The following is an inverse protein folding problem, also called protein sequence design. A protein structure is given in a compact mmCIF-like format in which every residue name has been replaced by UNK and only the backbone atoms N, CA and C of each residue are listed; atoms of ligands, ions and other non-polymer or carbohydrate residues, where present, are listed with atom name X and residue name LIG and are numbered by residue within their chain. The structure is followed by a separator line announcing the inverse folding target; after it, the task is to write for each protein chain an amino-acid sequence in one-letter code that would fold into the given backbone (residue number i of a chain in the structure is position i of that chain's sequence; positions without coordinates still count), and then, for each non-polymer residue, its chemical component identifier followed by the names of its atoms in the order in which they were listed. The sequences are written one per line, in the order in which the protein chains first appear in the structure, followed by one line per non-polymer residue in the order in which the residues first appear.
data_IF_403440342697
#
_entry.id   IF_403440342697
#
_cell.length_a   1.000
_cell.length_b   1.000
_cell.length_c   1.000
_cell.angle_alpha   90.00
_cell.angle_beta   90.00
_cell.angle_gamma   90.00
#
_symmetry.space_group_name_H-M   'P 1'
#
loop_
_entity.id
_entity.type
_entity.pdbx_description
1 polymer ?
#
# COMPACT_ATOMS: atom_id res chain seq x y z
N UNK A 1 -10.28 15.29 23.48
CA UNK A 1 -9.61 15.39 21.72
C UNK A 1 -8.49 16.00 22.16
N UNK A 2 -7.15 15.24 21.35
CA UNK A 2 -6.29 15.89 21.28
C UNK A 2 -6.19 16.09 19.85
N UNK A 3 -5.83 17.47 19.28
CA UNK A 3 -5.78 17.96 18.33
C UNK A 3 -4.25 17.42 17.67
N UNK A 4 -3.92 16.98 16.42
CA UNK A 4 -2.75 16.83 15.97
C UNK A 4 -2.27 18.23 15.46
N UNK A 5 -3.11 19.69 15.65
CA UNK A 5 -2.06 20.66 15.11
C UNK A 5 -1.23 21.20 15.92
N UNK A 6 0.60 21.51 15.27
CA UNK A 6 1.01 21.86 16.11
C UNK A 6 1.20 23.34 16.48
N UNK A 7 0.40 24.24 15.51
CA UNK A 7 -0.34 25.22 15.56
C UNK A 7 -1.05 26.06 14.46
N UNK A 8 -1.94 26.88 15.19
CA UNK A 8 -2.81 27.87 14.20
C UNK A 8 -2.69 28.91 14.21
N UNK A 9 -2.04 29.88 13.83
CA UNK A 9 -1.65 31.21 13.67
C UNK A 9 -3.23 32.01 12.64
N UNK A 10 -3.88 32.62 13.27
CA UNK A 10 -5.15 33.64 12.46
C UNK A 10 -4.53 35.11 12.59
N UNK A 11 -4.36 35.60 11.82
CA UNK A 11 -4.47 36.77 11.36
C UNK A 11 -5.81 37.91 11.67
N UNK A 12 -6.47 38.45 12.76
CA UNK A 12 -7.60 38.73 12.44
C UNK A 12 -7.28 40.82 12.55
N UNK A 13 -8.66 41.27 11.56
CA UNK A 13 -8.86 42.42 12.12
C UNK A 13 -9.50 42.85 13.11
N UNK A 14 -8.81 43.84 14.00
CA UNK A 14 -9.60 43.59 15.49
C UNK A 14 -10.80 44.82 15.34
N UNK A 15 -11.22 45.84 14.20
CA UNK A 15 -12.11 46.41 14.19
C UNK A 15 -13.10 45.63 13.25
N UNK A 16 -13.13 44.77 12.22
CA UNK A 16 -13.79 44.06 12.03
C UNK A 16 -13.88 42.93 11.98
N UNK A 17 -13.33 42.40 12.78
CA UNK A 17 -13.17 40.78 13.12
C UNK A 17 -12.81 39.51 11.73
N UNK A 18 -13.01 39.98 10.53
CA UNK A 18 -12.47 39.61 9.76
C UNK A 18 -10.90 38.87 9.90
N UNK A 19 -10.83 37.73 9.27
CA UNK A 19 -9.89 36.85 8.72
C UNK A 19 -9.43 36.57 7.85
N UNK A 20 -8.75 37.58 7.28
CA UNK A 20 -7.93 37.71 5.97
C UNK A 20 -6.52 36.54 5.71
N UNK A 21 -6.16 35.74 6.90
CA UNK A 21 -5.10 35.24 6.47
C UNK A 21 -5.20 34.20 7.68
N UNK A 22 -4.94 32.72 7.52
CA UNK A 22 -4.25 31.85 8.73
C UNK A 22 -3.56 30.86 7.78
N UNK A 23 -2.21 30.56 8.69
CA UNK A 23 -1.63 29.51 8.54
C UNK A 23 -1.89 28.40 9.56
N UNK A 24 -1.89 27.33 9.00
CA UNK A 24 -1.39 26.04 10.19
C UNK A 24 -0.10 25.27 9.24
N UNK A 25 -0.08 24.73 10.75
CA UNK A 25 1.22 23.52 10.21
C UNK A 25 0.98 21.87 11.01
N UNK A 26 0.92 21.11 9.81
CA UNK A 26 0.67 19.68 10.39
C UNK A 26 1.25 18.69 9.38
N UNK A 27 1.65 17.95 10.23
CA UNK A 27 3.00 16.75 9.70
C UNK A 27 3.88 17.45 9.14
N UNK A 28 4.92 18.69 9.68
CA UNK A 28 5.82 19.21 9.22
C UNK A 28 5.37 20.05 7.38
N UNK A 29 4.20 20.14 6.93
CA UNK A 29 3.42 21.20 6.44
C UNK A 29 3.13 22.17 6.71
N UNK A 30 3.32 23.40 6.04
CA UNK A 30 2.73 24.41 5.87
C UNK A 30 1.23 24.77 4.99
N UNK A 31 0.42 25.34 5.78
CA UNK A 31 -0.56 25.54 4.60
C UNK A 31 -1.28 27.11 4.99
N UNK A 32 -1.06 27.62 3.89
CA UNK A 32 -1.34 29.13 4.33
C UNK A 32 -2.52 29.72 3.36
N UNK A 33 -3.58 29.81 4.07
CA UNK A 33 -5.15 30.38 3.56
C UNK A 33 -5.04 32.09 3.51
N UNK A 34 -5.21 32.73 2.68
CA UNK A 34 -5.33 34.09 2.07
C UNK A 34 -7.21 33.99 1.63
N UNK A 35 -7.91 35.25 2.65
CA UNK A 35 -9.00 35.56 2.53
C UNK A 35 -9.15 36.97 1.41
N UNK A 36 -10.36 37.22 0.32
CA UNK A 36 -10.56 38.58 -0.11
C UNK A 36 -12.09 38.42 -0.55
N UNK A 37 -12.11 39.63 -0.73
CA UNK A 37 -13.73 39.65 -1.79
C UNK A 37 -14.87 39.39 -0.51
N UNK A 38 -14.20 40.37 0.75
CA UNK A 38 -15.23 40.27 2.01
C UNK A 38 -16.90 40.64 1.61
N UNK A 39 -17.73 40.19 1.68
CA UNK A 39 -19.46 41.29 1.28
C UNK A 39 -20.16 40.83 2.47
N UNK A 40 -20.96 41.42 3.14
CA UNK A 40 -21.89 41.36 4.13
C UNK A 40 -23.24 40.88 3.37
N UNK A 41 -23.27 39.63 3.77
CA UNK A 41 -24.97 39.07 3.38
C UNK A 41 -26.14 38.94 4.90
N UNK A 42 -27.08 39.55 4.96
CA UNK A 42 -28.07 40.05 5.87
C UNK A 42 -26.96 40.10 6.96
N UNK A 43 -26.31 41.22 7.03
CA UNK A 43 -25.44 41.00 8.52
C UNK A 43 -24.29 40.65 8.80
N UNK A 44 -24.12 39.22 8.14
CA UNK A 44 -22.92 38.54 8.36
C UNK A 44 -21.30 38.99 7.53
N UNK A 45 -20.36 38.94 7.70
CA UNK A 45 -19.27 39.53 6.78
C UNK A 45 -18.62 37.99 5.88
N UNK A 46 -18.49 37.80 4.94
CA UNK A 46 -17.73 36.60 4.53
C UNK A 46 -17.01 36.59 3.55
N UNK A 47 -16.19 35.89 3.67
CA UNK A 47 -15.09 36.14 1.88
C UNK A 47 -15.48 35.23 1.42
N UNK A 48 -15.90 35.60 -0.06
CA UNK A 48 -16.31 35.01 -1.47
C UNK A 48 -14.92 35.00 -2.28
N UNK A 49 -14.00 34.86 -1.50
CA UNK A 49 -12.47 34.21 -2.29
C UNK A 49 -11.37 33.86 -1.06
N UNK A 50 -11.41 32.38 -1.03
CA UNK A 50 -10.13 31.88 -0.55
C UNK A 50 -9.41 31.11 -1.28
N UNK A 51 -7.82 31.46 -0.83
CA UNK A 51 -6.59 31.17 -1.83
C UNK A 51 -5.91 30.39 -1.01
N UNK A 52 -5.74 28.94 -0.96
CA UNK A 52 -5.02 28.06 -0.48
C UNK A 52 -3.31 27.84 -1.10
N UNK A 53 -2.23 28.15 -0.12
CA UNK A 53 -1.08 27.64 -1.16
C UNK A 53 -0.92 26.35 -0.69
N UNK A 54 -0.52 25.55 -1.55
CA UNK A 54 0.03 23.70 -1.32
C UNK A 54 1.79 24.12 -1.53
N UNK A 55 2.45 23.41 -1.00
CA UNK A 55 4.10 23.17 -1.69
C UNK A 55 3.98 22.73 -2.95
N UNK A 56 2.78 22.39 -3.97
CA UNK A 56 3.00 22.57 -5.22
C UNK A 56 1.78 23.15 -5.89
N UNK A 57 1.88 23.91 -7.04
CA UNK A 57 1.08 24.50 -7.82
C UNK A 57 -0.39 23.18 -7.80
N UNK A 58 -0.49 21.87 -7.80
CA UNK A 58 -0.96 21.05 -7.59
C UNK A 58 -1.77 20.97 -6.33
N UNK A 59 -1.26 21.33 -5.51
CA UNK A 59 -1.72 21.75 -4.38
C UNK A 59 -2.49 22.43 -3.70
N UNK A 60 -2.09 24.08 -4.46
CA UNK A 60 -3.05 25.11 -4.11
C UNK A 60 -4.36 25.13 -4.40
N UNK A 61 -5.24 25.57 -4.12
CA UNK A 61 -6.83 26.00 -4.17
C UNK A 61 -7.21 27.02 -4.08
N UNK A 62 -8.03 27.41 -4.64
CA UNK A 62 -8.80 28.78 -4.77
C UNK A 62 -10.37 28.40 -5.09
N UNK A 63 -11.37 28.52 -4.11
CA UNK A 63 -12.30 28.91 -3.82
C UNK A 63 -13.16 30.12 -4.07
N UNK A 64 -14.23 30.52 -4.67
CA UNK A 64 -14.85 31.36 -4.75
C UNK A 64 -16.16 31.01 -4.73
N UNK A 65 -16.71 31.10 -3.44
CA UNK A 65 -18.47 31.76 -3.21
C UNK A 65 -19.18 32.68 -3.72
N UNK A 66 -20.27 31.52 -4.96
CA UNK A 66 -20.79 32.73 -5.97
C UNK A 66 -22.14 32.98 -5.16
N UNK A 67 -22.65 32.13 -4.45
CA UNK A 67 -23.86 32.50 -3.44
C UNK A 67 -24.00 32.14 -1.60
N UNK A 68 -24.28 33.29 -0.61
CA UNK A 68 -24.03 32.51 0.43
C UNK A 68 -25.44 32.75 0.81
N UNK A 69 -26.47 32.41 1.37
CA UNK A 69 -26.87 32.56 2.17
C UNK A 69 -27.32 31.86 3.76
N UNK A 70 -27.55 33.48 4.32
CA UNK A 70 -27.66 33.42 6.28
C UNK A 70 -29.15 33.26 6.50
N UNK A 71 -28.85 32.38 7.75
CA UNK A 71 -30.53 32.03 8.21
C UNK A 71 -31.92 31.32 7.54
N UNK A 72 -30.89 30.62 6.06
CA UNK A 72 -31.88 30.12 5.30
C UNK A 72 -32.59 29.27 5.53
N UNK A 73 -33.25 29.30 7.16
CA UNK A 73 -34.16 28.46 7.84
C UNK A 73 -34.35 26.53 7.64
N UNK A 74 -32.36 25.99 7.16
CA UNK A 74 -32.55 24.85 7.03
C UNK A 74 -33.23 23.88 8.17
N UNK A 75 -34.13 22.85 7.73
CA UNK A 75 -34.22 21.95 8.45
C UNK A 75 -33.16 20.96 8.96
N UNK A 76 -33.52 20.68 10.29
CA UNK A 76 -32.06 19.81 11.26
C UNK A 76 -31.86 18.46 10.43
N UNK A 77 -33.05 17.66 9.63
CA UNK A 77 -32.55 16.55 8.78
C UNK A 77 -31.55 16.70 7.66
N UNK A 78 -31.47 18.21 7.29
CA UNK A 78 -29.88 18.26 6.33
C UNK A 78 -28.91 17.93 6.96
N UNK A 79 -28.64 18.14 8.51
CA UNK A 79 -27.44 18.15 8.99
C UNK A 79 -27.44 16.87 9.81
N UNK A 80 -28.56 16.45 9.71
CA UNK A 80 -28.70 14.32 10.19
C UNK A 80 -27.49 13.40 9.35
N UNK A 81 -27.24 13.02 10.25
CA UNK A 81 -25.63 11.74 9.74
C UNK A 81 -26.73 11.27 8.41
N UNK A 82 -26.16 11.15 7.19
CA UNK A 82 -26.74 10.16 6.38
C UNK A 82 -26.70 8.85 7.13
N UNK A 83 -27.87 8.39 6.69
CA UNK A 83 -27.73 6.88 7.06
C UNK A 83 -26.29 6.29 6.74
N UNK A 84 -26.03 5.37 6.86
CA UNK A 84 -25.32 4.82 6.86
C UNK A 84 -25.43 4.16 5.19
N UNK A 85 -24.85 4.79 4.15
CA UNK A 85 -25.03 4.65 2.64
C UNK A 85 -25.23 3.11 2.28
N UNK A 86 -26.11 2.91 1.19
CA UNK A 86 -26.48 1.40 0.99
C UNK A 86 -24.98 0.73 0.78
N UNK A 87 -24.46 -0.24 1.44
CA UNK A 87 -23.29 -0.82 1.81
C UNK A 87 -23.34 -0.95 0.05
N UNK A 88 -21.64 -0.48 -0.48
CA UNK A 88 -21.23 -0.47 -1.60
C UNK A 88 -20.95 -1.74 -1.98
N UNK A 89 -20.52 -2.63 -0.95
CA UNK A 89 -20.48 -3.99 -1.40
C UNK A 89 -22.00 -5.01 -0.89
N UNK A 90 -22.26 -6.04 -1.70
CA UNK A 90 -23.31 -6.72 -2.03
C UNK A 90 -23.26 -7.70 -2.13
N UNK A 91 -23.27 -9.11 -1.00
CA UNK A 91 -23.05 -10.52 -0.85
C UNK A 91 -24.24 -10.81 -1.47
N UNK A 92 -24.12 -12.40 -2.40
CA UNK A 92 -24.99 -12.94 -2.93
C UNK A 92 -26.20 -12.93 -2.14
N UNK A 93 -27.47 -13.08 -2.61
CA UNK A 93 -29.10 -12.84 -2.35
C UNK A 93 -28.67 -13.80 -1.50
N UNK A 94 -29.71 -13.75 -0.10
CA UNK A 94 -29.92 -14.22 0.98
C UNK A 94 -29.06 -15.14 1.21
N UNK A 95 -27.41 -14.95 0.89
CA UNK A 95 -25.77 -15.35 1.87
C UNK A 95 -25.64 -14.38 2.66
N UNK A 96 -24.47 -15.16 4.24
CA UNK A 96 -24.07 -14.16 5.39
C UNK A 96 -22.43 -14.23 4.59
N UNK A 97 -22.49 -14.96 3.50
CA UNK A 97 -20.83 -15.07 3.26
C UNK A 97 -20.50 -15.52 1.81
N UNK A 98 -19.47 -15.27 0.93
CA UNK A 98 -19.12 -16.10 -0.02
C UNK A 98 -18.45 -17.35 0.43
N UNK A 99 -18.85 -18.21 -0.73
CA UNK A 99 -18.16 -19.61 -0.77
C UNK A 99 -16.16 -19.59 -0.67
N UNK A 100 -15.73 -20.01 -0.34
CA UNK A 100 -14.40 -19.87 -0.71
C UNK A 100 -13.91 -19.86 -2.40
N UNK A 101 -13.16 -19.07 -2.91
CA UNK A 101 -12.59 -18.75 -3.81
C UNK A 101 -11.10 -19.03 -3.92
N UNK A 102 -10.78 -19.73 -4.45
CA UNK A 102 -9.02 -19.70 -5.07
C UNK A 102 -8.01 -18.44 -4.99
N UNK A 103 -7.44 -18.75 -4.40
CA UNK A 103 -6.28 -17.09 -4.22
C UNK A 103 -4.88 -17.21 -5.51
N UNK A 104 -4.67 -17.02 -6.54
CA UNK A 104 -3.45 -16.99 -6.92
C UNK A 104 -2.51 -15.92 -6.13
N UNK A 105 -1.50 -16.65 -5.04
CA UNK A 105 -0.69 -15.50 -4.78
C UNK A 105 0.62 -16.04 -5.01
N UNK A 106 0.75 -14.62 -5.59
CA UNK A 106 1.64 -14.25 -6.00
C UNK A 106 2.81 -14.28 -5.66
N UNK A 107 3.99 -14.58 -6.09
CA UNK A 107 5.08 -15.54 -5.02
C UNK A 107 4.92 -15.46 -3.49
N UNK A 108 3.83 -15.92 -3.34
CA UNK A 108 3.23 -16.74 -2.51
C UNK A 108 2.82 -15.29 -1.01
N UNK A 109 2.92 -14.08 -2.02
CA UNK A 109 2.50 -12.81 -1.64
C UNK A 109 0.98 -11.94 -1.48
N UNK A 110 1.07 -11.53 -3.18
CA UNK A 110 0.23 -11.11 -3.51
C UNK A 110 -0.71 -11.60 -3.61
N UNK A 111 -1.86 -11.01 -3.08
CA UNK A 111 -3.36 -11.66 -3.44
C UNK A 111 -4.17 -11.37 -4.62
N UNK A 112 -4.28 -12.06 -6.06
CA UNK A 112 -4.48 -12.06 -6.98
C UNK A 112 -6.07 -13.01 -7.31
N UNK A 113 -6.92 -12.07 -7.28
CA UNK A 113 -8.48 -12.92 -7.52
C UNK A 113 -8.85 -12.43 -9.15
N UNK A 114 -9.21 -13.48 -9.58
CA UNK A 114 -10.17 -13.28 -10.90
C UNK A 114 -11.58 -12.73 -10.59
N UNK A 115 -12.14 -11.71 -11.05
CA UNK A 115 -13.33 -10.90 -11.21
C UNK A 115 -13.86 -10.61 -12.74
N UNK A 116 -14.74 -9.26 -12.61
CA UNK A 116 -15.07 -8.34 -13.65
C UNK A 116 -15.19 -6.77 -12.78
N UNK A 117 -14.58 -6.20 -14.06
CA UNK A 117 -14.68 -4.72 -13.83
C UNK A 117 -15.51 -3.81 -14.80
N UNK A 118 -16.74 -3.62 -14.58
CA UNK A 118 -17.78 -3.06 -15.22
C UNK A 118 -17.89 -4.37 -16.39
N UNK A 119 -17.76 -5.29 -15.72
CA UNK A 119 -17.83 -6.24 -17.13
C UNK A 119 -17.14 -7.49 -18.13
N UNK A 120 -15.95 -6.64 -17.78
CA UNK A 120 -14.36 -7.32 -18.83
C UNK A 120 -14.10 -8.03 -17.42
N UNK A 121 -13.75 -9.31 -17.66
CA UNK A 121 -13.12 -10.17 -16.69
C UNK A 121 -11.53 -9.50 -16.58
N UNK A 122 -10.65 -9.61 -15.48
CA UNK A 122 -9.62 -8.82 -14.84
C UNK A 122 -9.09 -9.53 -13.86
N UNK A 123 -7.81 -9.24 -13.94
CA UNK A 123 -7.44 -9.80 -12.27
C UNK A 123 -7.38 -8.67 -11.58
N UNK A 124 -7.82 -8.65 -10.34
CA UNK A 124 -7.93 -8.06 -9.29
C UNK A 124 -6.91 -8.78 -7.87
N UNK A 125 -6.38 -7.21 -7.78
CA UNK A 125 -5.56 -7.56 -6.25
C UNK A 125 -5.83 -6.84 -5.57
N UNK A 126 -6.14 -7.42 -4.03
CA UNK A 126 -6.58 -7.26 -2.85
C UNK A 126 -5.37 -6.40 -1.79
N UNK A 127 -5.66 -5.06 -1.61
CA UNK A 127 -4.79 -4.07 -0.94
C UNK A 127 -5.54 -3.45 0.12
N UNK A 128 -4.85 -4.12 1.64
CA UNK A 128 -5.75 -3.38 2.70
C UNK A 128 -4.95 -1.68 2.83
N UNK A 129 -3.65 -1.94 2.13
CA UNK A 129 -2.58 -0.56 2.46
C UNK A 129 -3.54 0.36 1.21
N UNK A 130 -3.96 0.42 0.10
CA UNK A 130 -4.95 1.17 -0.94
C UNK A 130 -5.85 2.00 0.03
N UNK A 131 -5.65 3.00 0.01
CA UNK A 131 -6.74 4.34 0.56
C UNK A 131 -8.13 4.57 -0.47
N UNK A 132 -8.09 3.86 -1.77
CA UNK A 132 -9.20 3.35 -2.73
C UNK A 132 -9.07 2.99 -3.71
N UNK A 133 -10.13 2.10 -4.47
CA UNK A 133 -9.86 1.52 -5.85
C UNK A 133 -8.81 1.82 -6.78
N UNK A 134 -7.89 1.15 -7.06
CA UNK A 134 -7.45 1.78 -8.31
C UNK A 134 -7.21 1.16 -9.74
N UNK A 135 -7.69 1.94 -10.33
CA UNK A 135 -7.35 1.07 -11.90
C UNK A 135 -6.20 1.54 -13.03
N UNK A 136 -5.78 0.61 -13.45
CA UNK A 136 -4.35 1.09 -14.20
C UNK A 136 -5.34 1.86 -15.97
N UNK A 137 -4.19 2.61 -15.98
CA UNK A 137 -4.83 3.44 -17.54
C UNK A 137 -5.33 2.98 -18.51
N UNK A 138 -4.19 1.40 -19.03
CA UNK A 138 -5.09 0.79 -20.09
C UNK A 138 -6.36 0.51 -19.88
N UNK A 139 -6.90 -0.26 -18.36
CA UNK A 139 -7.83 -1.14 -18.11
C UNK A 139 -8.94 0.58 -18.07
N UNK A 140 -8.78 1.24 -17.52
CA UNK A 140 -9.63 2.69 -17.73
C UNK A 140 -9.92 3.31 -19.27
N UNK A 141 -9.29 2.74 -19.88
CA UNK A 141 -9.44 3.50 -21.48
C UNK A 141 -10.10 2.27 -22.00
N UNK A 142 -9.81 1.22 -22.04
CA UNK A 142 -10.58 -0.19 -22.56
C UNK A 142 -11.89 -0.05 -21.87
N UNK A 143 -12.29 0.20 -20.88
CA UNK A 143 -13.62 0.20 -20.25
C UNK A 143 -14.16 1.58 -20.35
N UNK A 144 -13.76 2.89 -21.34
CA UNK A 144 -13.79 3.79 -21.89
C UNK A 144 -14.77 4.94 -20.45
N UNK A 145 -14.12 4.94 -19.46
CA UNK A 145 -14.18 5.43 -18.43
C UNK A 145 -13.25 7.14 -18.78
N UNK A 146 -14.40 7.62 -18.81
CA UNK A 146 -14.19 8.94 -18.29
C UNK A 146 -13.26 9.71 -17.18
N UNK A 147 -12.31 10.49 -17.11
CA UNK A 147 -11.44 11.27 -15.85
C UNK A 147 -12.35 12.55 -15.99
N UNK A 148 -12.99 12.30 -14.62
CA UNK A 148 -13.95 13.36 -14.08
C UNK A 148 -13.28 14.32 -12.98
N UNK A 149 -11.91 14.06 -12.49
CA UNK A 149 -10.41 14.96 -11.84
C UNK A 149 -9.80 14.60 -11.74
N UNK A 150 -9.20 14.93 -11.03
CA UNK A 150 -7.40 14.89 -10.86
C UNK A 150 -7.09 14.79 -9.38
N UNK A 151 -6.18 14.17 -8.46
CA UNK A 151 -5.71 13.93 -7.26
C UNK A 151 -4.08 14.04 -7.11
N UNK A 152 -3.71 13.96 -5.99
CA UNK A 152 -2.34 13.32 -6.01
C UNK A 152 -2.38 12.13 -5.06
N UNK A 153 -2.04 10.87 -5.32
CA UNK A 153 -2.01 9.70 -5.03
C UNK A 153 -0.54 10.30 -4.33
N UNK A 154 -0.32 9.08 -2.63
CA UNK A 154 0.69 9.20 -2.25
C UNK A 154 0.80 7.73 -2.26
N UNK A 155 1.84 7.67 -2.75
CA UNK A 155 2.58 6.10 -3.20
C UNK A 155 3.39 5.82 -2.38
N UNK A 156 4.23 4.50 -2.03
CA UNK A 156 5.58 4.09 -0.99
C UNK A 156 6.56 4.85 -2.05
N UNK A 157 6.49 4.88 -3.50
CA UNK A 157 7.39 5.23 -4.28
C UNK A 157 7.88 7.01 -4.40
N UNK A 158 6.85 7.41 -3.31
CA UNK A 158 6.43 8.46 -3.66
C UNK A 158 5.08 9.27 -4.65
N UNK A 159 5.08 10.73 -4.52
CA UNK A 159 3.65 11.18 -5.04
C UNK A 159 3.38 10.88 -6.84
N UNK A 160 2.69 10.76 -7.16
CA UNK A 160 1.67 10.70 -8.49
C UNK A 160 0.63 11.05 -8.54
N UNK A 161 0.26 11.64 -9.81
CA UNK A 161 -0.89 12.30 -10.36
C UNK A 161 -1.82 11.32 -10.87
N UNK A 162 -3.00 11.57 -10.10
CA UNK A 162 -4.05 10.53 -10.64
C UNK A 162 -5.40 10.67 -10.82
N UNK A 163 -6.15 10.00 -12.34
CA UNK A 163 -7.46 10.93 -12.33
C UNK A 163 -8.32 10.06 -11.27
N UNK A 164 -9.55 10.66 -11.27
CA UNK A 164 -10.68 10.09 -10.33
C UNK A 164 -11.72 9.75 -11.70
N UNK A 165 -12.21 8.87 -11.92
CA UNK A 165 -13.50 8.15 -12.29
C UNK A 165 -14.70 7.35 -11.55
N UNK A 166 -15.95 7.45 -12.00
CA UNK A 166 -17.21 7.25 -11.26
C UNK A 166 -17.97 6.04 -11.77
N UNK A 167 -18.66 5.28 -11.21
CA UNK A 167 -19.05 4.23 -11.35
C UNK A 167 -18.76 3.41 -11.39
N UNK A 168 -17.77 2.89 -11.07
CA UNK A 168 -16.91 1.49 -10.93
C UNK A 168 -17.39 0.37 -10.58
N UNK A 169 -17.61 -0.15 -11.20
CA UNK A 169 -18.33 -1.46 -10.48
C UNK A 169 -17.68 -3.17 -10.52
N UNK A 170 -17.00 -3.58 -9.24
CA UNK A 170 -16.08 -5.32 -9.32
C UNK A 170 -17.52 -6.34 -9.14
N UNK A 171 -17.07 -7.21 -9.63
CA UNK A 171 -17.65 -8.15 -9.26
C UNK A 171 -16.90 -9.25 -9.16
N UNK A 172 -17.01 -10.11 -8.41
CA UNK A 172 -16.47 -11.20 -7.35
C UNK A 172 -16.93 -12.26 -6.59
N UNK A 173 -16.34 -13.27 -6.71
CA UNK A 173 -17.17 -14.61 -6.29
C UNK A 173 -19.03 -14.52 -5.72
N UNK A 174 -19.33 -13.93 -6.85
CA UNK A 174 -21.10 -13.60 -6.65
C UNK A 174 -21.40 -12.14 -5.95
N UNK A 175 -20.22 -11.61 -5.30
CA UNK A 175 -21.13 -10.36 -4.89
C UNK A 175 -20.86 -9.37 -5.91
N UNK A 176 -20.72 -7.78 -5.18
CA UNK A 176 -20.65 -6.92 -6.21
C UNK A 176 -20.42 -5.85 -5.59
N UNK A 177 -19.18 -5.12 -5.30
CA UNK A 177 -19.11 -4.12 -5.06
C UNK A 177 -18.49 -2.68 -6.00
N UNK A 178 -19.57 -1.55 -5.69
CA UNK A 178 -19.80 -0.30 -6.03
C UNK A 178 -21.63 -0.34 -6.31
N UNK A 179 -22.16 0.96 -7.29
CA UNK A 179 -20.59 1.98 -7.67
C UNK A 179 -20.27 2.48 -7.08
N UNK A 180 -18.62 2.67 -7.66
CA UNK A 180 -17.95 3.34 -6.57
C UNK A 180 -17.00 4.51 -7.67
N UNK A 181 -16.28 5.64 -6.84
CA UNK A 181 -14.94 6.34 -7.20
C UNK A 181 -14.03 5.88 -7.66
N UNK A 182 -12.82 5.53 -8.41
CA UNK A 182 -11.78 4.83 -8.29
C UNK A 182 -10.99 5.80 -8.85
N UNK A 183 -9.45 5.38 -8.18
CA UNK A 183 -8.43 6.39 -8.73
C UNK A 183 -8.02 5.64 -10.35
N UNK A 184 -7.62 6.60 -11.21
CA UNK A 184 -7.01 5.82 -12.24
C UNK A 184 -5.13 6.37 -11.97
N UNK A 185 -4.29 5.27 -12.03
CA UNK A 185 -2.72 5.66 -12.12
C UNK A 185 -1.93 4.27 -13.56
N UNK A 186 -1.02 5.36 -13.95
CA UNK A 186 -0.57 4.53 -14.71
C UNK A 186 0.32 3.29 -13.59
N UNK A 187 -0.27 1.80 -13.93
CA UNK A 187 0.18 0.83 -12.79
C UNK A 187 1.54 -0.31 -13.36
N UNK A 188 1.95 -0.06 -14.39
CA UNK A 188 2.55 -0.66 -15.67
C UNK A 188 4.26 -0.85 -14.97
N UNK A 189 4.43 0.15 -14.53
CA UNK A 189 6.19 0.40 -13.71
C UNK A 189 5.62 -0.43 -12.36
N UNK A 190 5.06 -0.27 -11.51
CA UNK A 190 4.62 -1.37 -10.31
C UNK A 190 4.77 -3.28 -11.01
N UNK A 191 3.54 -2.67 -12.17
CA UNK A 191 3.15 -4.30 -12.55
C UNK A 191 4.70 -4.95 -12.85
N UNK A 192 5.87 -4.37 -13.44
CA UNK A 192 7.14 -4.87 -13.77
C UNK A 192 8.15 -5.11 -12.93
N UNK A 193 7.69 -4.62 -11.90
CA UNK A 193 8.52 -4.91 -10.18
C UNK A 193 8.07 -6.16 -9.39
N UNK A 194 6.65 -6.17 -9.93
CA UNK A 194 5.87 -7.17 -9.01
C UNK A 194 6.11 -8.73 -10.00
N UNK A 195 6.62 -8.20 -11.20
CA UNK A 195 6.87 -9.41 -12.17
C UNK A 195 5.44 -10.09 -12.84
N UNK A 196 4.07 -9.18 -12.11
CA UNK A 196 2.99 -9.42 -13.17
C UNK A 196 2.06 -8.42 -12.97
N UNK A 197 0.80 -7.91 -14.32
CA UNK A 197 0.55 -6.73 -14.50
C UNK A 197 -0.60 -6.56 -13.00
N UNK A 198 -1.10 -5.73 -12.52
CA UNK A 198 -1.82 -4.82 -11.76
C UNK A 198 -3.29 -4.09 -12.27
N UNK A 199 -4.13 -4.49 -13.38
CA UNK A 199 -5.20 -3.90 -13.76
C UNK A 199 -6.25 -3.14 -12.78
N UNK A 200 -6.13 -3.97 -11.78
CA UNK A 200 -7.03 -3.78 -10.93
C UNK A 200 -6.67 -3.47 -9.24
N UNK A 201 -6.51 -2.53 -8.32
CA UNK A 201 -6.24 -2.62 -7.04
C UNK A 201 -7.68 -2.51 -6.34
N UNK A 202 -7.84 -3.24 -5.24
CA UNK A 202 -9.00 -3.38 -4.85
C UNK A 202 -8.77 -2.68 -3.33
N UNK A 203 -9.03 -1.88 -3.33
CA UNK A 203 -8.63 -1.10 -1.75
C UNK A 203 -9.74 -1.31 -0.50
N UNK A 204 -9.67 -0.73 0.61
CA UNK A 204 -10.00 -0.57 1.97
C UNK A 204 -11.08 -0.81 1.79
N UNK A 205 -12.18 -0.30 0.61
CA UNK A 205 -13.74 -0.35 0.76
C UNK A 205 -14.49 -1.72 1.26
N UNK A 206 -13.63 -3.23 0.73
CA UNK A 206 -13.69 -3.94 0.48
C UNK A 206 -13.87 -4.51 2.24
N UNK A 207 -13.16 -4.05 2.93
CA UNK A 207 -12.49 -4.36 4.06
C UNK A 207 -13.11 -3.72 5.43
N UNK A 208 -13.67 -2.33 4.98
CA UNK A 208 -14.47 -1.61 5.49
C UNK A 208 -15.94 -2.57 5.84
N UNK A 209 -16.61 -2.54 4.80
CA UNK A 209 -17.83 -3.54 4.41
C UNK A 209 -18.11 -5.03 5.09
N UNK A 210 -17.11 -5.51 5.24
CA UNK A 210 -17.13 -7.04 5.18
C UNK A 210 -15.72 -7.68 6.28
N UNK A 211 -16.51 -8.96 6.52
CA UNK A 211 -14.88 -9.46 7.56
C UNK A 211 -14.19 -10.17 6.34
N UNK A 212 -12.93 -9.86 6.09
CA UNK A 212 -12.49 -10.53 5.00
C UNK A 212 -11.46 -11.73 5.74
N UNK A 213 -11.89 -13.01 5.20
CA UNK A 213 -11.13 -13.88 5.66
C UNK A 213 -10.05 -14.85 4.40
N UNK A 214 -9.13 -14.08 4.90
CA UNK A 214 -8.22 -14.64 4.24
C UNK A 214 -7.02 -15.98 4.51
N UNK A 215 -7.01 -16.88 3.88
CA UNK A 215 -6.41 -18.17 4.05
C UNK A 215 -4.77 -18.24 3.47
N UNK A 216 -4.32 -17.53 3.45
CA UNK A 216 -2.76 -17.65 2.99
C UNK A 216 -2.01 -19.14 2.94
N UNK A 217 -1.90 -19.79 3.84
CA UNK A 217 -1.74 -21.46 3.87
C UNK A 217 -2.22 -21.89 2.75
N UNK A 218 -4.04 -21.97 2.67
CA UNK A 218 -4.47 -22.87 2.48
C UNK A 218 -5.06 -21.98 0.87
N UNK A 219 -4.19 -20.58 0.36
CA UNK A 219 -4.42 -19.91 -0.60
C UNK A 219 -5.92 -19.80 -1.35
N UNK A 220 -6.78 -19.25 -0.02
CA UNK A 220 -7.87 -19.31 -0.30
C UNK A 220 -8.70 -17.98 0.46
N UNK A 221 -9.48 -17.36 -0.34
CA UNK A 221 -10.38 -16.54 0.59
C UNK A 221 -12.05 -16.54 0.71
N UNK A 222 -12.78 -15.64 1.76
CA UNK A 222 -13.76 -16.22 1.85
C UNK A 222 -14.49 -14.57 2.30
N UNK A 223 -15.65 -13.60 1.90
CA UNK A 223 -16.03 -12.42 2.08
C UNK A 223 -16.93 -13.11 3.40
N UNK A 224 -16.99 -12.02 4.49
CA UNK A 224 -18.54 -12.51 5.45
C UNK A 224 -19.22 -11.14 5.74
N UNK A 225 -20.68 -11.39 5.86
CA UNK A 225 -21.41 -10.38 6.50
C UNK A 225 -20.96 -9.84 7.77
N UNK A 226 -20.15 -8.82 8.13
CA UNK A 226 -20.07 -8.25 9.22
C UNK A 226 -20.66 -7.89 10.53
N UNK A 227 -21.97 -7.82 10.16
CA UNK A 227 -23.08 -7.71 11.26
C UNK A 227 -23.33 -9.42 11.85
N UNK A 228 -23.60 -10.21 10.77
CA UNK A 228 -23.76 -11.24 11.59
C UNK A 228 -22.24 -12.42 12.14
N UNK A 229 -21.21 -11.81 11.32
CA UNK A 229 -19.94 -12.45 11.95
C UNK A 229 -19.76 -12.63 13.25
N UNK A 230 -19.35 -14.16 13.62
CA UNK A 230 -18.71 -14.27 15.06
C UNK A 230 -17.72 -15.17 14.91
N UNK A 231 -16.44 -14.56 15.73
CA UNK A 231 -15.00 -15.43 15.73
C UNK A 231 -15.00 -16.66 16.59
N UNK A 232 -14.85 -17.59 16.06
CA UNK A 232 -15.05 -19.02 17.33
C UNK A 232 -13.74 -19.68 17.25
N UNK A 233 -13.06 -19.34 16.20
CA UNK A 233 -11.32 -20.16 16.15
C UNK A 233 -10.81 -20.00 17.06
N UNK A 234 -9.49 -20.80 17.08
CA UNK A 234 -8.24 -20.49 17.72
C UNK A 234 -7.29 -19.75 17.52
N UNK A 235 -7.71 -18.43 16.63
CA UNK A 235 -6.62 -17.68 16.47
C UNK A 235 -6.19 -16.66 17.01
N UNK A 236 -5.12 -16.12 17.54
CA UNK A 236 -5.31 -15.11 18.52
C UNK A 236 -6.12 -13.63 17.52
N UNK A 237 -6.30 -12.82 18.56
CA UNK A 237 -7.04 -11.71 18.38
C UNK A 237 -5.97 -10.62 18.44
N UNK A 238 -5.58 -9.71 17.58
CA UNK A 238 -4.88 -8.35 17.70
C UNK A 238 -5.97 -7.08 17.59
N UNK A 239 -5.97 -6.10 18.38
CA UNK A 239 -6.60 -4.55 18.35
C UNK A 239 -5.89 -3.85 16.66
N UNK A 240 -7.01 -3.49 15.89
CA UNK A 240 -6.88 -2.48 15.02
C UNK A 240 -6.45 -0.91 15.36
N UNK A 241 -5.91 -0.49 15.40
CA UNK A 241 -5.54 1.56 15.24
C UNK A 241 -6.40 1.62 14.40
N UNK A 242 -7.67 2.26 13.96
CA UNK A 242 -8.27 3.59 12.96
C UNK A 242 -7.27 4.49 13.15
N UNK A 243 -6.37 4.79 11.73
CA UNK A 243 -6.39 5.99 11.28
C UNK A 243 -7.65 6.74 10.38
N UNK A 244 -7.37 8.01 10.21
CA UNK A 244 -8.18 9.25 10.05
C UNK A 244 -8.59 9.17 8.58
N UNK A 245 -7.38 8.59 7.50
CA UNK A 245 -8.01 8.42 6.29
C UNK A 245 -8.54 6.81 6.08
N UNK A 246 -9.10 5.88 6.81
CA UNK A 246 -9.24 4.89 7.03
C UNK A 246 -8.39 3.55 7.25
N UNK A 247 -7.34 3.45 6.93
CA UNK A 247 -6.09 2.85 6.98
C UNK A 247 -6.20 2.22 8.43
N UNK A 248 -5.53 1.09 8.74
CA UNK A 248 -5.46 0.68 9.57
C UNK A 248 -4.05 0.22 10.40
N UNK A 249 -3.66 0.40 11.46
CA UNK A 249 -2.06 0.02 11.97
C UNK A 249 -2.27 -0.73 13.37
N UNK A 250 -1.36 -1.07 13.82
CA UNK A 250 -1.68 -2.39 14.54
C UNK A 250 0.09 -2.58 15.73
N UNK A 251 -0.16 -3.29 16.49
CA UNK A 251 1.22 -3.41 17.23
C UNK A 251 2.00 -4.22 17.15
N UNK A 252 3.14 -4.22 17.14
CA UNK A 252 4.16 -5.42 17.16
C UNK A 252 5.71 -5.14 17.75
N UNK A 253 6.11 -6.12 18.71
CA UNK A 253 7.46 -5.39 18.95
C UNK A 253 8.69 -6.49 18.15
N UNK A 254 9.79 -5.06 18.11
CA UNK A 254 10.65 -5.40 16.85
C UNK A 254 11.99 -5.78 17.76
N UNK A 255 12.57 -6.84 18.38
CA UNK A 255 13.75 -7.50 18.68
C UNK A 255 14.04 -7.05 20.52
N UNK A 256 12.68 -7.54 20.43
CA UNK A 256 12.00 -7.51 22.25
C UNK A 256 12.19 -6.28 22.99
N UNK A 257 11.84 -5.41 21.92
CA UNK A 257 11.51 -4.15 22.31
C UNK A 257 10.25 -3.40 22.75
N UNK A 258 9.40 -2.47 23.11
CA UNK A 258 8.30 -2.40 23.57
C UNK A 258 7.48 -2.09 22.00
N UNK A 259 6.05 -2.52 22.10
CA UNK A 259 5.20 -2.85 21.39
C UNK A 259 5.14 -1.47 20.78
N UNK A 260 5.55 -1.38 19.15
CA UNK A 260 5.16 0.17 18.05
C UNK A 260 4.31 -0.13 17.40
N UNK A 261 3.65 0.63 16.73
CA UNK A 261 2.99 1.28 15.72
C UNK A 261 3.23 1.40 14.14
N UNK A 262 2.49 -0.06 14.02
CA UNK A 262 2.79 -0.26 12.00
C UNK A 262 1.64 -0.26 11.60
N UNK A 263 1.77 0.39 10.32
CA UNK A 263 0.82 0.17 9.04
C UNK A 263 0.54 -1.23 8.50
N UNK A 264 -0.61 -1.93 8.35
CA UNK A 264 -1.36 -2.87 8.17
C UNK A 264 -1.45 -2.70 6.48
N UNK A 265 -0.64 -3.77 6.02
CA UNK A 265 -0.46 -3.28 4.57
C UNK A 265 -0.63 -5.08 3.43
N UNK A 266 -1.47 -5.41 2.69
CA UNK A 266 -1.43 -6.42 2.27
C UNK A 266 -1.20 -6.36 0.35
N UNK A 267 -0.80 -5.14 0.65
CA UNK A 267 -0.59 -5.03 -0.93
C UNK A 267 1.54 -5.12 -1.10
N UNK A 268 1.89 -5.05 0.29
CA UNK A 268 3.61 -4.95 0.69
C UNK A 268 3.70 -6.68 0.82
N UNK A 269 4.50 -6.43 -0.38
CA UNK A 269 5.07 -7.83 -0.78
C UNK A 269 6.35 -8.38 0.66
N UNK A 270 6.82 -7.55 1.02
CA UNK A 270 7.62 -7.83 2.01
C UNK A 270 7.20 -8.31 3.72
N UNK A 271 8.48 -7.92 4.26
CA UNK A 271 7.75 -8.54 5.51
C UNK A 271 7.63 -7.16 6.62
N UNK A 272 8.68 -6.90 6.57
CA UNK A 272 8.38 -5.39 6.84
C UNK A 272 8.94 -4.01 6.76
N UNK A 273 8.78 -3.49 6.71
CA UNK A 273 9.21 -2.19 6.36
C UNK A 273 9.07 -0.97 7.76
N UNK A 274 10.68 -0.94 8.40
CA UNK A 274 10.86 -0.10 9.39
C UNK A 274 11.28 1.26 8.72
N UNK A 275 10.33 2.46 9.39
CA UNK A 275 10.65 3.52 9.42
C UNK A 275 12.05 4.34 9.40
N UNK A 276 12.48 5.59 9.31
CA UNK A 276 14.28 5.99 9.50
C UNK A 276 13.93 6.48 10.57
N UNK A 277 12.88 7.17 11.08
CA UNK A 277 12.52 7.86 12.25
C UNK A 277 13.35 6.82 13.24
N UNK A 278 12.31 5.57 13.31
CA UNK A 278 12.85 4.65 14.35
C UNK A 278 14.00 3.95 13.95
N UNK A 279 14.77 3.51 13.04
CA UNK A 279 15.47 3.12 12.16
C UNK A 279 16.74 3.44 13.48
N UNK A 280 16.98 4.85 13.15
CA UNK A 280 17.97 5.76 13.38
C UNK A 280 17.95 5.40 15.05
N UNK A 281 16.22 6.24 15.38
CA UNK A 281 16.20 5.60 17.08
C UNK A 281 17.15 4.59 18.08
N UNK A 282 16.56 3.44 16.95
CA UNK A 282 16.95 2.31 17.56
C UNK A 282 18.39 1.33 17.45
N UNK A 283 19.08 2.31 15.89
CA UNK A 283 20.02 1.80 15.61
C UNK A 283 20.05 0.72 14.85
N UNK A 284 18.77 -0.21 14.66
CA UNK A 284 18.99 -1.27 14.15
C UNK A 284 20.08 -1.49 12.80
N UNK A 285 20.24 -0.94 12.49
CA UNK A 285 21.71 -0.91 11.01
C UNK A 285 22.84 -1.62 11.93
N UNK A 286 22.96 -1.29 13.26
CA UNK A 286 24.51 -0.83 13.47
C UNK A 286 24.69 -2.32 14.18
N UNK A 287 26.06 -2.86 13.85
CA UNK A 287 26.59 -4.01 14.10
C UNK A 287 25.96 -5.25 13.38
N UNK A 288 25.26 -5.02 12.22
CA UNK A 288 24.96 -6.42 11.29
C UNK A 288 25.09 -6.00 10.02
N UNK A 289 25.00 -6.95 8.92
CA UNK A 289 25.55 -7.34 8.32
C UNK A 289 24.34 -6.30 7.22
N UNK A 290 24.25 -5.37 5.95
CA UNK A 290 23.35 -4.62 5.56
C UNK A 290 23.42 -4.56 4.19
N UNK A 291 22.64 -4.39 3.28
CA UNK A 291 23.20 -4.58 1.82
C UNK A 291 21.84 -3.20 1.31
N UNK A 292 21.45 -3.17 0.05
CA UNK A 292 20.32 -2.47 -0.44
C UNK A 292 19.57 -3.29 -1.36
N UNK A 293 18.57 -2.89 -1.50
CA UNK A 293 17.41 -3.56 -2.28
C UNK A 293 17.02 -2.24 -3.52
N UNK A 294 16.52 -2.81 -4.67
CA UNK A 294 15.68 -1.51 -5.04
C UNK A 294 14.12 -2.36 -5.05
N UNK A 295 13.21 -1.19 -4.82
CA UNK A 295 12.07 -1.82 -4.79
C UNK A 295 10.98 -0.27 -4.71
N UNK A 296 9.83 -0.42 -4.01
CA UNK A 296 8.88 1.01 -4.51
C UNK A 296 7.36 -0.10 -4.82
N UNK A 297 6.75 1.19 -5.06
CA UNK A 297 5.26 0.93 -5.30
C UNK A 297 4.68 2.14 -6.54
N UNK A 298 3.44 2.61 -5.99
CA UNK A 298 3.19 3.96 -6.83
C UNK A 298 3.85 4.86 -6.69
N UNK A 299 4.40 5.64 -7.15
CA UNK A 299 4.98 6.84 -7.33
C UNK A 299 6.71 6.43 -7.66
N UNK A 300 6.95 5.20 -8.01
CA UNK A 300 7.85 4.91 -8.56
C UNK A 300 9.04 3.82 -7.90
N UNK A 301 10.19 4.27 -8.60
CA UNK A 301 11.29 3.11 -7.64
C UNK A 301 12.03 3.67 -7.00
N UNK A 302 12.18 3.00 -5.65
CA UNK A 302 13.20 3.45 -4.16
C UNK A 302 14.22 2.58 -4.09
N UNK A 303 15.56 2.81 -3.55
CA UNK A 303 16.50 2.09 -3.30
C UNK A 303 16.20 1.79 -1.80
N UNK A 304 16.12 1.12 -1.04
CA UNK A 304 16.50 1.01 0.64
C UNK A 304 17.15 0.15 1.12
N UNK A 305 17.53 0.57 2.28
CA UNK A 305 18.44 -0.63 2.98
C UNK A 305 17.57 -2.33 3.63
N UNK A 306 18.61 -2.27 3.37
CA UNK A 306 18.04 -4.31 4.10
C UNK A 306 18.91 -4.92 5.04
N UNK A 307 18.47 -5.55 6.00
CA UNK A 307 19.03 -6.17 6.71
C UNK A 307 18.06 -7.37 7.60
N UNK A 308 18.67 -8.24 8.30
CA UNK A 308 17.96 -9.12 9.06
C UNK A 308 17.77 -8.92 10.49
N UNK A 309 16.13 -8.83 11.09
CA UNK A 309 15.98 -8.16 12.04
C UNK A 309 15.97 -9.99 13.01
N UNK A 310 16.50 -9.81 14.30
CA UNK A 310 16.61 -10.96 15.20
C UNK A 310 15.34 -11.91 15.46
N UNK A 311 14.21 -11.00 15.57
CA UNK A 311 12.78 -11.45 16.21
C UNK A 311 11.71 -9.97 15.83
N UNK A 312 10.71 -10.46 15.44
CA UNK A 312 9.69 -9.81 15.51
C UNK A 312 8.18 -10.44 16.38
N UNK A 313 7.84 -9.57 16.94
CA UNK A 313 6.72 -10.65 17.26
C UNK A 313 5.30 -9.44 17.19
N UNK A 314 4.48 -10.93 17.01
CA UNK A 314 3.09 -10.12 16.73
C UNK A 314 1.68 -11.15 17.41
N UNK A 315 1.29 -10.55 18.24
CA UNK A 315 0.03 -11.32 18.75
C UNK A 315 0.38 -12.71 19.60
N UNK A 316 1.65 -12.64 20.23
CA UNK A 316 2.30 -13.15 20.81
C UNK A 316 2.88 -14.30 19.91
N UNK A 317 2.97 -14.12 18.78
CA UNK A 317 3.92 -15.01 18.32
C UNK A 317 5.30 -14.73 17.35
N UNK A 318 6.55 -15.18 18.00
CA UNK A 318 7.79 -14.96 18.06
C UNK A 318 8.30 -15.06 16.39
N UNK A 319 8.82 -14.26 15.33
CA UNK A 319 9.00 -15.11 14.24
C UNK A 319 10.88 -14.30 14.19
N UNK A 320 11.69 -15.38 13.57
CA UNK A 320 12.72 -15.49 13.94
C UNK A 320 13.72 -14.70 12.42
N UNK A 321 14.43 -14.44 12.31
CA UNK A 321 15.19 -13.73 11.35
C UNK A 321 14.47 -13.22 10.36
N UNK A 322 13.79 -12.37 10.61
CA UNK A 322 12.53 -11.38 9.53
C UNK A 322 13.47 -10.66 8.94
N UNK A 323 13.43 -10.31 7.48
CA UNK A 323 14.03 -9.88 6.51
C UNK A 323 13.26 -8.46 6.14
N UNK A 324 13.83 -7.27 6.49
CA UNK A 324 13.13 -6.19 6.92
C UNK A 324 13.71 -4.63 5.96
N UNK A 325 12.86 -4.29 5.12
CA UNK A 325 13.31 -2.83 4.75
C UNK A 325 13.50 -1.85 5.37
N UNK A 326 14.45 -0.73 4.91
CA UNK A 326 14.42 0.35 5.75
C UNK A 326 15.07 1.53 4.56
N UNK A 327 14.06 2.43 5.26
CA UNK A 327 13.76 3.68 4.02
C UNK A 327 14.70 4.57 3.76
N UNK A 328 15.16 4.92 2.69
CA UNK A 328 16.25 5.74 2.51
C UNK A 328 15.77 7.18 2.80
N UNK A 329 16.74 8.10 2.84
CA UNK A 329 16.97 9.28 3.24
C UNK A 329 16.26 10.25 2.69
N UNK A 330 15.58 9.81 1.49
CA UNK A 330 15.05 10.96 0.18
C UNK A 330 14.08 10.74 0.03
N UNK A 331 13.04 9.77 0.29
CA UNK A 331 11.72 9.34 -0.04
C UNK A 331 10.50 9.83 0.71
N UNK A 332 9.89 11.40 -0.23
CA UNK A 332 8.14 11.73 0.11
C UNK A 332 7.56 10.61 -0.73
N UNK A 333 6.60 10.53 0.35
CA UNK A 333 5.75 9.53 0.32
C UNK A 333 4.68 8.97 1.07
N UNK A 334 4.15 8.04 1.26
CA UNK A 334 2.82 7.18 2.17
C UNK A 334 4.00 7.05 3.52
N UNK A 335 5.32 6.62 3.17
CA UNK A 335 6.22 6.15 4.43
C UNK A 335 7.01 7.55 5.02
N UNK A 336 6.78 8.75 4.98
CA UNK A 336 7.22 9.82 5.34
C UNK A 336 6.31 10.18 6.21
N UNK A 337 5.84 9.94 7.69
CA UNK A 337 5.22 9.83 8.80
C UNK A 337 5.70 9.48 9.93
N UNK A 338 5.81 10.14 10.97
CA UNK A 338 6.11 10.23 12.57
C UNK A 338 5.17 9.47 13.08
N UNK A 339 3.68 9.16 12.81
CA UNK A 339 2.78 8.19 13.30
C UNK A 339 2.78 6.62 13.21
N UNK A 340 3.56 6.71 12.78
CA UNK A 340 3.84 5.11 12.27
C UNK A 340 5.47 4.35 12.97
N UNK A 341 5.81 3.16 13.28
CA UNK A 341 7.16 2.92 13.17
C UNK A 341 7.45 1.79 12.03
N UNK A 342 6.54 1.87 11.17
CA UNK A 342 6.86 0.79 9.90
C UNK A 342 5.83 0.75 9.00
N UNK A 343 6.22 -0.51 8.44
CA UNK A 343 4.38 -1.03 7.71
C UNK A 343 4.36 -2.11 7.40
N UNK A 344 3.97 -3.31 8.34
CA UNK A 344 3.81 -5.08 8.16
C UNK A 344 2.72 -5.32 6.89
N UNK A 345 3.83 -6.36 6.31
CA UNK A 345 3.32 -6.87 4.55
C UNK A 345 3.07 -8.55 4.68
N UNK A 346 2.48 -8.15 3.80
CA UNK A 346 2.51 -9.96 3.30
C UNK A 346 3.35 -11.12 3.96
N UNK A 347 5.08 -10.24 3.94
CA UNK A 347 6.03 -11.54 4.10
C UNK A 347 5.65 -11.91 5.24
N UNK A 348 5.19 -11.57 6.06
CA UNK A 348 4.44 -12.25 8.00
C UNK A 348 3.34 -12.52 7.37
N UNK A 349 2.41 -12.07 6.99
CA UNK A 349 0.79 -11.83 7.19
C UNK A 349 0.42 -13.82 6.42
N UNK A 350 1.52 -13.65 5.47
CA UNK A 350 1.31 -14.81 4.61
C UNK A 350 1.54 -16.45 5.12
N UNK A 351 1.99 -15.68 6.72
CA UNK A 351 2.40 -17.71 7.43
C UNK A 351 0.89 -17.67 8.42
N UNK A 352 0.07 -16.78 7.76
CA UNK A 352 -1.02 -16.81 8.86
C UNK A 352 -2.13 -17.17 8.19
N UNK A 353 -3.50 -17.64 8.78
CA UNK A 353 -4.73 -17.26 8.29
C UNK A 353 -5.17 -16.14 8.73
N UNK A 354 -5.97 -15.03 7.98
CA UNK A 354 -6.09 -13.99 8.77
C UNK A 354 -7.33 -13.10 8.49
N UNK A 355 -8.31 -12.83 9.51
CA UNK A 355 -9.57 -12.53 9.28
C UNK A 355 -9.57 -11.20 9.81
N UNK A 356 -9.90 -10.19 8.98
CA UNK A 356 -9.75 -8.68 9.35
C UNK A 356 -11.60 -8.53 9.26
N UNK A 357 -11.34 -7.88 10.25
CA UNK A 357 -12.69 -7.71 10.99
C UNK A 357 -12.71 -6.22 11.10
N UNK A 358 -12.16 -5.04 10.31
CA UNK A 358 -12.53 -3.57 10.27
C UNK A 358 -13.11 -2.96 11.33
N UNK A 359 -14.81 -3.58 10.92
CA UNK A 359 -16.10 -2.76 11.54
C UNK A 359 -15.84 -2.97 13.12
N UNK A 360 -15.06 -3.84 13.58
CA UNK A 360 -14.51 -4.20 15.27
C UNK A 360 -13.39 -3.84 15.56
N UNK A 361 -12.72 -3.12 14.52
CA UNK A 361 -11.10 -2.88 15.12
C UNK A 361 -10.48 -3.95 15.55
N UNK A 362 -10.06 -4.76 14.57
CA UNK A 362 -9.59 -6.21 14.92
C UNK A 362 -9.47 -6.90 13.77
N UNK A 363 -8.52 -8.04 14.12
CA UNK A 363 -8.31 -9.29 13.56
C UNK A 363 -7.45 -10.41 14.18
N UNK A 364 -8.04 -11.60 13.62
CA UNK A 364 -7.48 -12.56 14.19
C UNK A 364 -6.33 -13.36 13.70
N UNK A 365 -5.37 -14.07 13.85
CA UNK A 365 -4.04 -14.27 13.47
C UNK A 365 -4.52 -15.99 13.92
N UNK A 366 -4.75 -16.78 12.90
CA UNK A 366 -4.52 -18.51 12.99
C UNK A 366 -3.35 -18.97 12.18
N UNK A 367 -2.41 -19.72 13.40
CA UNK A 367 -0.39 -20.23 12.63
C UNK A 367 -0.76 -20.77 11.37
N UNK A 368 0.15 -20.47 10.14
CA UNK A 368 0.21 -21.90 9.43
C UNK A 368 1.19 -23.02 10.00
N UNK A 369 0.87 -23.81 9.02
CA UNK A 369 2.01 -24.82 9.81
C UNK A 369 3.82 -24.35 9.14
N UNK A 370 4.04 -23.04 8.12
CA UNK A 370 5.03 -22.78 8.01
C UNK A 370 5.51 -21.57 9.11
N UNK A 371 4.53 -21.17 10.21
CA UNK A 371 4.93 -19.96 11.19
C UNK A 371 6.22 -20.18 11.51
N UNK A 372 7.44 -21.19 12.00
CA UNK A 372 8.35 -21.31 12.63
C UNK A 372 9.09 -21.21 11.29
N UNK A 373 9.23 -21.65 9.95
CA UNK A 373 10.11 -21.56 9.22
C UNK A 373 10.66 -20.38 8.94
N UNK A 374 11.91 -20.84 7.89
CA UNK A 374 12.78 -19.42 7.86
C UNK A 374 12.40 -18.30 6.80
N UNK A 375 12.60 -17.14 6.97
CA UNK A 375 11.95 -16.16 5.78
C UNK A 375 12.81 -16.36 4.42
N UNK A 376 12.26 -16.58 3.48
CA UNK A 376 12.90 -16.33 2.19
C UNK A 376 13.55 -14.66 2.00
N UNK A 377 15.04 -15.29 1.81
CA UNK A 377 15.72 -14.16 1.38
C UNK A 377 16.32 -14.08 0.10
N UNK A 378 16.78 -12.98 -0.47
CA UNK A 378 17.54 -12.65 -1.89
C UNK A 378 19.08 -12.82 -1.62
N UNK A 379 19.16 -14.47 -2.60
CA UNK A 379 20.53 -14.99 -2.11
C UNK A 379 21.77 -14.17 -3.21
N UNK A 380 20.86 -13.61 -4.06
CA UNK A 380 21.91 -13.68 -5.73
C UNK A 380 22.12 -11.91 -5.67
N UNK A 381 21.95 -11.02 -5.28
CA UNK A 381 21.75 -9.22 -4.89
C UNK A 381 21.31 -9.26 -6.38
N UNK A 382 20.60 -9.74 -7.63
CA UNK A 382 20.42 -9.00 -8.77
C UNK A 382 18.88 -8.83 -8.71
N UNK A 383 18.58 -7.38 -9.09
CA UNK A 383 16.75 -7.48 -9.39
C UNK A 383 16.97 -7.49 -11.00
N UNK A 384 16.32 -7.84 -11.61
CA UNK A 384 16.03 -8.64 -13.02
C UNK A 384 14.62 -7.85 -13.44
N UNK A 385 14.66 -7.27 -14.03
CA UNK A 385 13.07 -6.78 -15.12
C UNK A 385 13.42 -7.10 -16.52
N UNK A 386 11.81 -7.38 -17.23
CA UNK A 386 11.36 -7.81 -18.30
C UNK A 386 11.31 -6.12 -19.02
N UNK A 387 12.27 -6.01 -19.90
CA UNK A 387 12.37 -4.51 -20.58
C UNK A 387 12.61 -4.90 -22.21
N UNK A 388 12.07 -4.39 -22.93
CA UNK A 388 12.22 -4.41 -24.56
C UNK A 388 12.72 -5.98 -24.64
N UNK A 389 11.88 -6.66 -24.50
CA UNK A 389 11.40 -8.16 -25.04
C UNK A 389 13.02 -9.07 -24.60
N UNK A 390 13.83 -8.36 -23.41
CA UNK A 390 14.74 -9.65 -22.82
C UNK A 390 14.56 -9.12 -20.71
N UNK A 391 15.36 -10.35 -20.29
CA UNK A 391 15.57 -9.58 -18.66
C UNK A 391 16.79 -8.62 -19.00
N UNK A 392 16.60 -7.43 -18.09
CA UNK A 392 17.69 -6.86 -17.98
C UNK A 392 18.07 -6.79 -16.69
N UNK A 393 19.35 -6.45 -16.17
CA UNK A 393 20.00 -6.15 -14.86
C UNK A 393 19.07 -4.86 -14.21
N UNK A 394 18.20 -4.62 -13.66
CA UNK A 394 18.22 -3.63 -12.72
C UNK A 394 18.76 -3.25 -11.53
N UNK A 395 19.63 -3.86 -10.70
CA UNK A 395 19.79 -3.18 -10.26
C UNK A 395 20.94 -4.50 -9.48
N UNK A 396 22.16 -3.96 -8.90
CA UNK A 396 23.21 -5.10 -8.46
C UNK A 396 23.09 -4.21 -6.97
N UNK A 397 23.02 -5.22 -5.69
CA UNK A 397 23.25 -5.18 -4.59
C UNK A 397 24.78 -4.93 -4.21
N UNK A 398 25.27 -4.00 -3.30
CA UNK A 398 26.29 -3.70 -2.70
C UNK A 398 26.59 -4.94 -1.96
N UNK A 399 27.61 -5.59 -1.80
CA UNK A 399 28.28 -6.57 -1.41
C UNK A 399 27.43 -7.71 -1.49
N UNK A 400 26.62 -8.04 -2.41
CA UNK A 400 26.13 -9.39 -2.48
C UNK A 400 26.87 -9.94 -3.86
N UNK A 401 26.74 -11.35 -3.62
CA UNK A 401 27.55 -12.12 -4.48
C UNK A 401 27.55 -12.03 -6.28
N UNK A 402 26.64 -11.16 -6.47
CA UNK A 402 26.67 -10.17 -7.98
C UNK A 402 27.54 -9.72 -7.91
N UNK A 403 27.71 -8.51 -7.44
CA UNK A 403 28.47 -7.47 -6.92
C UNK A 403 29.89 -7.92 -7.10
N UNK A 404 30.27 -9.25 -6.39
CA UNK A 404 31.22 -9.70 -5.50
C UNK A 404 31.53 -10.08 -7.40
N UNK A 405 30.77 -10.91 -8.25
CA UNK A 405 30.91 -11.43 -9.37
C UNK A 405 30.76 -10.48 -10.66
N UNK A 406 30.90 -9.11 -10.50
CA UNK A 406 31.26 -8.10 -11.14
C UNK A 406 30.14 -8.22 -12.29
N UNK A 407 28.94 -7.78 -11.94
CA UNK A 407 27.53 -7.86 -12.56
C UNK A 407 27.05 -7.05 -12.51
N UNK A 408 26.94 -5.87 -13.75
CA UNK A 408 26.42 -4.56 -13.78
C UNK A 408 24.94 -4.46 -13.98
N UNK A 409 24.67 -3.40 -14.00
CA UNK A 409 22.99 -2.86 -14.45
C UNK A 409 23.34 -2.90 -15.70
N UNK A 410 22.41 -3.23 -16.42
CA UNK A 410 21.98 -3.14 -17.89
C UNK A 410 22.63 -4.29 -18.63
N UNK A 411 23.33 -5.33 -17.88
CA UNK A 411 23.13 -6.76 -18.65
C UNK A 411 22.15 -7.08 -18.63
N UNK A 412 22.04 -7.89 -19.99
CA UNK A 412 20.82 -8.74 -20.46
C UNK A 412 20.86 -10.24 -20.65
N UNK A 413 20.34 -10.56 -20.12
CA UNK A 413 20.05 -12.33 -19.37
C UNK A 413 19.07 -12.66 -20.55
N UNK A 414 19.99 -13.95 -21.14
CA UNK A 414 18.97 -14.50 -22.32
C UNK A 414 18.16 -15.94 -21.83
N UNK A 415 18.71 -16.72 -20.51
CA UNK A 415 18.47 -17.73 -20.13
C UNK A 415 19.27 -17.86 -18.60
N UNK A 416 18.30 -19.17 -17.92
CA UNK A 416 18.75 -19.41 -16.78
C UNK A 416 18.86 -20.86 -16.32
N UNK A 417 20.10 -21.49 -15.93
CA UNK A 417 19.83 -23.20 -16.27
C UNK A 417 19.85 -23.40 -17.04
N UNK A 418 20.06 -22.75 -18.31
CA UNK A 418 19.49 -23.09 -19.70
C UNK A 418 18.04 -23.10 -20.43
N UNK A 419 17.37 -22.53 -19.29
CA UNK A 419 15.93 -22.33 -19.57
C UNK A 419 15.92 -20.78 -19.93
N UNK A 420 15.40 -21.15 -21.16
CA UNK A 420 15.30 -19.19 -22.26
C UNK A 420 14.34 -18.59 -20.96
N UNK A 421 14.82 -17.10 -21.28
CA UNK A 421 14.27 -16.18 -20.14
C UNK A 421 12.93 -15.78 -21.13
N UNK A 422 11.88 -15.77 -21.00
CA UNK A 422 10.37 -14.99 -21.35
C UNK A 422 9.46 -14.18 -20.46
N UNK A 423 8.64 -13.58 -21.06
CA UNK A 423 8.22 -12.78 -20.18
C UNK A 423 7.15 -13.15 -19.54
N UNK A 424 7.36 -14.30 -19.45
CA UNK A 424 6.44 -14.93 -18.13
C UNK A 424 7.59 -15.37 -17.06
N UNK A 425 8.34 -15.37 -17.51
CA UNK A 425 9.50 -15.41 -16.29
C UNK A 425 9.63 -14.41 -15.31
N UNK A 426 8.82 -13.66 -15.41
CA UNK A 426 8.02 -12.60 -13.85
C UNK A 426 7.72 -13.73 -12.94
N UNK A 427 6.47 -14.33 -13.31
CA UNK A 427 5.66 -15.56 -12.47
C UNK A 427 7.17 -16.46 -11.93
N UNK A 428 7.80 -16.51 -12.72
CA UNK A 428 8.96 -17.89 -12.06
C UNK A 428 10.52 -17.31 -11.45
N UNK A 429 10.82 -16.38 -11.80
CA UNK A 429 12.03 -15.81 -11.41
C UNK A 429 12.26 -15.53 -10.03
N UNK A 430 11.21 -15.35 -9.16
CA UNK A 430 11.69 -14.92 -7.88
C UNK A 430 11.86 -15.84 -6.99
N UNK A 431 12.15 -17.43 -7.26
CA UNK A 431 12.32 -18.21 -6.34
C UNK A 431 14.03 -18.66 -6.42
N UNK A 432 14.82 -18.51 -7.85
CA UNK A 432 15.49 -18.88 -8.05
C UNK A 432 16.71 -18.60 -6.82
N UNK A 433 16.61 -17.05 -6.65
CA UNK A 433 17.95 -16.32 -5.58
C UNK A 433 17.41 -16.23 -4.29
N UNK A 434 15.99 -17.16 -4.24
CA UNK A 434 15.68 -17.80 -2.50
C UNK A 434 16.17 -18.80 -2.35
N UNK A 435 16.80 -20.12 -3.26
CA UNK A 435 17.19 -21.12 -3.67
C UNK A 435 18.65 -21.06 -1.90
N UNK A 436 18.55 -22.51 -1.74
CA UNK A 436 19.87 -22.45 -0.64
C UNK A 436 20.98 -21.72 -0.57
N UNK A 437 21.41 -21.13 0.59
CA UNK A 437 23.05 -21.08 0.35
C UNK A 437 23.98 -21.85 -0.02
N UNK A 438 24.80 -21.46 -1.11
CA UNK A 438 25.41 -22.51 -1.90
C UNK A 438 24.85 -23.54 -3.27
N UNK A 439 23.59 -23.10 -3.86
CA UNK A 439 23.25 -23.24 -4.82
C UNK A 439 24.34 -22.46 -5.91
N UNK A 440 24.66 -23.65 -6.82
CA UNK A 440 25.47 -22.59 -8.13
C UNK A 440 24.03 -22.12 -9.13
N UNK A 441 24.07 -21.03 -9.50
CA UNK A 441 23.10 -20.73 -10.88
C UNK A 441 24.08 -20.40 -12.35
N UNK A 442 23.38 -21.04 -13.17
CA UNK A 442 24.06 -20.23 -14.54
C UNK A 442 23.49 -19.03 -15.27
N UNK A 443 23.75 -17.95 -15.40
CA UNK A 443 23.11 -17.44 -16.46
C UNK A 443 23.80 -17.07 -17.59
N UNK A 444 22.99 -17.11 -18.91
CA UNK A 444 23.47 -17.05 -20.16
C UNK A 444 23.04 -15.48 -20.41
N UNK A 445 23.78 -14.84 -20.96
CA UNK A 445 23.85 -13.43 -21.21
C UNK A 445 22.90 -13.15 -22.90
N UNK A 446 22.94 -12.25 -23.11
CA UNK A 446 22.40 -11.80 -24.63
C UNK A 446 23.40 -12.20 -25.79
N UNK A 447 24.81 -12.56 -25.69
CA UNK A 447 25.83 -12.46 -26.01
C UNK A 447 26.23 -13.62 -26.26
N UNK A 448 25.66 -14.65 -25.80
CA UNK A 448 26.35 -16.30 -25.47
C UNK A 448 27.25 -16.46 -24.08
N UNK A 449 27.30 -15.54 -23.83
CA UNK A 449 28.41 -15.45 -22.65
C UNK A 449 27.73 -16.53 -20.96
N UNK A 450 28.22 -16.94 -20.65
CA UNK A 450 27.94 -17.86 -19.61
C UNK A 450 28.30 -17.27 -18.30
N UNK A 451 27.45 -16.72 -16.98
CA UNK A 451 28.57 -16.42 -16.16
C UNK A 451 27.37 -17.19 -14.65
N UNK A 452 28.73 -17.92 -14.01
CA UNK A 452 28.01 -18.59 -12.92
C UNK A 452 27.80 -17.62 -11.53
N UNK A 453 26.91 -17.87 -10.75
CA UNK A 453 26.49 -17.31 -9.29
C UNK A 453 26.40 -18.13 -8.95
N UNK A 454 26.93 -18.35 -7.32
CA UNK A 454 27.10 -18.83 -6.53
C UNK A 454 25.95 -18.28 -4.90
N UNK A 455 24.66 -18.58 -4.58
CA UNK A 455 23.83 -18.08 -3.98
C UNK A 455 24.55 -18.19 -2.52
N UNK A 456 24.46 -16.68 -1.71
CA UNK A 456 24.70 -16.74 -0.27
C UNK A 456 24.54 -15.76 0.35
N UNK A 457 24.14 -15.84 2.00
CA UNK A 457 23.34 -14.60 2.63
C UNK A 457 24.12 -13.55 2.48
N UNK A 458 23.52 -12.18 2.55
CA UNK A 458 24.73 -11.01 2.43
C UNK A 458 23.66 -10.12 2.82
N UNK A 459 22.69 -10.26 3.56
CA UNK A 459 22.49 -9.00 4.89
C UNK A 459 21.11 -10.13 5.74
#
# INVERSE_FOLDING_TARGET
FEFNCTAIEVQVDPETGESAWSRWVADGRTRVTKRSDFRTVNGVRFAFLEETEGETARQAQTVTWENVTVNAGLDDARFARPSASASVVRLPAGRKATDWLAVDLHQKRYVYLRGEVNGVATDIVLDSGAGMTVLDGALAKELGLRVEGELEARGTGGNVGAGIVSGVTVKLAGMEVGPLPAAVIDLSGVGRRVGRPLPVILGKEIFHALVVDLDYPGSRIRFLDAASFRYDGPGRKLDLIPAEDGHKSLRLAIEGGEPVVVGLDTGQGGALSVFRHYADERGFLSGRPVSERRGGGVGGATTMKVATLRSVTIAGYELKGVPAAFQATDVRGAFDTKRQEGNLGAGILSRFRVLFDYGRACLWLEPGADLGAPFPKDKSGLVLGWADGALAVEFVAPGSPAAEAGWKEGERVAALDGEPATAEWGRVLTRWSEAKAGTTVRLTLADGTERVLVLKEYY
#
